data_IF_402425396612
#
_entry.id   IF_402425396612
#
_cell.length_a   1.000
_cell.length_b   1.000
_cell.length_c   1.000
_cell.angle_alpha   90.00
_cell.angle_beta   90.00
_cell.angle_gamma   90.00
#
_symmetry.space_group_name_H-M   'P 1'
#
loop_
_entity.id
_entity.type
_entity.pdbx_description
1 polymer ?
#
# COMPACT_ATOMS: atom_id res chain seq x y z
N UNK A 1 -29.50 -9.34 32.44
CA UNK A 1 -28.03 -9.53 32.09
C UNK A 1 -27.66 -8.14 31.07
N UNK A 2 -26.43 -6.72 31.57
CA UNK A 2 -26.17 -6.38 30.70
C UNK A 2 -25.35 -7.10 29.72
N UNK A 3 -25.14 -5.98 28.21
CA UNK A 3 -25.30 -4.79 27.60
C UNK A 3 -24.97 -5.08 26.04
N UNK A 4 -25.36 -4.72 25.61
CA UNK A 4 -24.60 -4.15 23.99
C UNK A 4 -23.94 -3.09 24.30
N UNK A 5 -22.18 -3.65 23.88
CA UNK A 5 -21.36 -2.58 23.19
C UNK A 5 -21.10 -2.93 22.08
N UNK A 6 -20.65 -1.80 21.19
CA UNK A 6 -19.71 -1.32 20.09
C UNK A 6 -18.87 -1.72 20.31
N UNK A 7 -18.70 -2.65 18.90
CA UNK A 7 -17.37 -2.40 18.68
C UNK A 7 -17.43 -2.57 16.87
N UNK A 8 -17.76 -1.52 16.21
CA UNK A 8 -16.64 -0.46 15.81
C UNK A 8 -15.51 -0.51 16.28
N UNK A 9 -15.04 -2.43 15.88
CA UNK A 9 -13.41 -2.13 15.26
C UNK A 9 -13.29 -1.43 14.17
N UNK A 10 -12.87 -0.20 14.32
CA UNK A 10 -12.11 0.75 13.16
C UNK A 10 -11.26 -0.23 12.55
N UNK A 11 -11.27 -0.73 11.04
CA UNK A 11 -10.60 -1.19 10.49
C UNK A 11 -9.84 -0.60 9.97
N UNK A 12 -9.03 -0.54 11.03
CA UNK A 12 -7.59 0.60 10.27
C UNK A 12 -7.37 -0.43 9.29
N UNK A 13 -7.31 -0.23 7.57
CA UNK A 13 -6.75 -1.15 7.17
C UNK A 13 -5.16 -1.54 6.88
N UNK A 14 -5.03 -2.42 7.82
CA UNK A 14 -3.45 -2.63 7.83
C UNK A 14 -2.85 -3.06 6.55
N UNK A 15 -2.17 -3.05 6.26
CA UNK A 15 -0.89 -2.79 4.94
C UNK A 15 -1.18 -4.60 4.65
N UNK A 16 -1.14 -5.44 5.20
CA UNK A 16 -1.27 -6.76 5.99
C UNK A 16 -2.99 -7.03 4.83
N UNK A 17 -3.92 -6.24 5.28
CA UNK A 17 -5.25 -7.17 4.61
C UNK A 17 -5.32 -6.64 2.91
N UNK A 18 -4.16 -6.62 2.69
CA UNK A 18 -4.09 -5.82 1.34
C UNK A 18 -3.81 -7.11 0.91
N UNK A 19 -2.61 -7.29 0.89
CA UNK A 19 -1.53 -8.47 0.55
C UNK A 19 -2.01 -10.16 0.68
N UNK A 20 -3.21 -10.00 1.21
CA UNK A 20 -4.04 -11.24 2.12
C UNK A 20 -4.89 -11.57 0.97
N UNK A 21 -5.39 -10.65 0.14
CA UNK A 21 -5.54 -11.41 -1.10
C UNK A 21 -5.18 -12.01 -2.50
N UNK A 22 -3.92 -11.86 -2.55
CA UNK A 22 -2.83 -12.68 -3.06
C UNK A 22 -2.51 -13.82 -2.88
N UNK A 23 -3.23 -14.91 -3.55
CA UNK A 23 -2.68 -16.30 -3.23
C UNK A 23 -1.57 -17.07 -3.92
N UNK A 24 -0.47 -16.42 -4.43
CA UNK A 24 0.74 -17.08 -4.70
C UNK A 24 1.91 -15.85 -3.48
N UNK A 25 2.48 -16.84 -2.70
CA UNK A 25 3.59 -16.39 -1.96
C UNK A 25 4.62 -15.59 -2.97
N UNK A 26 4.70 -16.17 -3.99
CA UNK A 26 5.54 -15.25 -4.93
C UNK A 26 5.34 -14.44 -5.06
N UNK A 27 4.18 -14.07 -5.43
CA UNK A 27 3.58 -12.38 -5.62
C UNK A 27 3.52 -11.68 -4.38
N UNK A 28 3.03 -12.30 -3.05
CA UNK A 28 3.31 -11.44 -1.66
C UNK A 28 4.60 -11.08 -1.38
N UNK A 29 5.99 -11.61 -1.54
CA UNK A 29 6.74 -11.37 -1.80
C UNK A 29 7.43 -9.99 -2.84
N UNK A 30 6.94 -10.68 -3.89
CA UNK A 30 7.14 -9.21 -4.59
C UNK A 30 6.86 -8.13 -4.69
N UNK A 31 4.88 -8.17 -4.14
CA UNK A 31 4.30 -6.80 -4.00
C UNK A 31 5.26 -6.42 -2.25
N UNK A 32 5.20 -6.97 -1.64
CA UNK A 32 6.32 -6.57 0.00
C UNK A 32 7.37 -5.77 -0.16
N UNK A 33 8.03 -6.23 -1.46
CA UNK A 33 9.65 -6.11 -2.22
C UNK A 33 9.38 -4.71 -2.31
N UNK A 34 8.06 -4.81 -3.44
CA UNK A 34 7.87 -3.41 -4.26
C UNK A 34 7.59 -2.17 -3.60
N UNK A 35 6.71 -3.03 -2.65
CA UNK A 35 5.78 -1.50 -1.50
C UNK A 35 7.11 -1.04 -0.80
N UNK A 36 8.01 -1.55 -0.19
CA UNK A 36 9.08 -0.99 0.53
C UNK A 36 9.81 0.29 0.10
N UNK A 37 10.45 -0.53 -1.15
CA UNK A 37 11.05 -0.10 -2.35
C UNK A 37 10.66 1.37 -2.68
N UNK A 38 9.31 1.13 -2.74
CA UNK A 38 8.74 2.28 -3.31
C UNK A 38 8.23 3.45 -2.55
N UNK A 39 8.18 2.46 -0.96
CA UNK A 39 7.97 3.67 -0.02
C UNK A 39 9.17 4.22 0.41
N UNK A 40 10.01 3.57 0.72
CA UNK A 40 11.22 4.67 0.81
C UNK A 40 11.26 5.61 0.44
N UNK A 41 11.37 5.44 -1.04
CA UNK A 41 11.82 6.82 -2.17
C UNK A 41 10.43 7.83 -1.77
N UNK A 42 8.98 7.66 -1.69
CA UNK A 42 8.00 8.60 -1.47
C UNK A 42 8.45 9.20 0.19
N UNK A 43 8.50 8.26 1.17
CA UNK A 43 8.76 8.72 3.02
C UNK A 43 10.08 9.41 2.63
N UNK A 44 11.27 9.59 1.96
CA UNK A 44 11.93 10.53 1.57
C UNK A 44 11.61 11.86 1.09
N UNK A 45 10.39 11.97 0.34
CA UNK A 45 10.41 12.93 -0.32
C UNK A 45 8.80 14.06 0.35
N UNK A 46 8.20 13.17 0.92
CA UNK A 46 7.06 13.34 1.90
C UNK A 46 7.59 14.62 3.30
N UNK A 47 6.67 15.41 3.81
CA UNK A 47 6.86 15.99 4.77
C UNK A 47 6.35 15.55 5.83
N UNK A 48 7.82 15.44 7.57
CA UNK A 48 6.92 15.14 8.75
C UNK A 48 5.70 14.67 9.21
N UNK A 49 4.83 15.89 8.57
CA UNK A 49 3.37 16.12 8.81
C UNK A 49 2.19 15.80 7.94
N UNK A 50 2.61 14.32 7.41
CA UNK A 50 2.08 13.88 6.51
C UNK A 50 1.52 12.44 7.17
N UNK A 51 0.26 12.38 7.01
CA UNK A 51 -0.09 10.31 7.83
C UNK A 51 0.67 9.47 6.91
N UNK A 52 1.69 8.89 7.10
CA UNK A 52 2.17 7.70 6.74
C UNK A 52 1.40 6.63 6.67
N UNK A 53 0.72 6.22 7.74
CA UNK A 53 0.59 4.89 7.42
C UNK A 53 -1.15 5.00 6.41
N UNK A 54 -1.89 6.22 6.28
CA UNK A 54 -2.89 6.27 4.87
C UNK A 54 -1.89 5.79 3.66
N UNK A 55 -0.83 6.86 3.65
CA UNK A 55 -0.26 7.20 2.52
C UNK A 55 0.43 5.84 2.14
N UNK A 56 1.30 4.87 2.86
CA UNK A 56 1.41 3.60 2.95
C UNK A 56 0.21 2.43 1.97
N UNK A 57 -0.81 2.60 3.07
CA UNK A 57 -2.08 1.95 3.00
C UNK A 57 -2.70 2.21 1.23
N UNK A 58 -2.68 3.48 1.05
CA UNK A 58 -2.78 3.29 -0.38
C UNK A 58 -1.83 3.13 -1.61
N UNK A 59 -0.51 3.17 -1.54
CA UNK A 59 0.77 2.75 -1.98
C UNK A 59 -0.08 1.14 -1.77
N UNK A 60 0.34 0.69 -1.07
CA UNK A 60 -0.52 -1.18 -0.71
C UNK A 60 -1.60 -1.39 -2.40
N UNK A 61 -2.40 -0.90 -1.92
CA UNK A 61 -3.50 -0.47 -2.76
C UNK A 61 -2.96 -0.75 -4.58
N UNK A 62 -2.60 0.64 -4.86
CA UNK A 62 -1.63 0.51 -6.08
C UNK A 62 -0.59 -0.66 -6.50
N UNK A 63 -0.33 -1.11 -5.52
CA UNK A 63 0.47 -1.91 -5.88
C UNK A 63 0.10 -3.00 -6.41
N UNK A 64 -0.96 -4.14 -5.21
CA UNK A 64 -1.82 -4.75 -5.84
C UNK A 64 -2.24 -4.51 -6.60
N UNK A 65 -3.05 -3.62 -7.58
CA UNK A 65 -3.55 -3.34 -8.40
C UNK A 65 -2.87 -3.65 -9.77
N UNK A 66 -1.50 -3.35 -9.13
CA UNK A 66 0.01 -3.69 -10.28
C UNK A 66 0.70 -5.07 -10.63
N UNK A 67 0.29 -5.63 -9.66
CA UNK A 67 1.16 -6.84 -9.65
C UNK A 67 0.65 -7.85 -11.03
N UNK A 68 -0.80 -8.02 -11.81
CA UNK A 68 -0.86 -8.51 -12.73
C UNK A 68 0.03 -7.86 -14.09
N UNK A 69 0.04 -7.00 -14.07
CA UNK A 69 0.83 -5.49 -15.45
C UNK A 69 2.13 -5.92 -14.86
N UNK A 70 2.82 -5.96 -13.89
CA UNK A 70 4.12 -5.84 -13.41
C UNK A 70 4.95 -6.80 -13.93
N UNK A 71 6.19 -7.38 -14.46
CA UNK A 71 6.92 -8.12 -15.02
C UNK A 71 7.89 -8.79 -13.76
N UNK A 72 8.28 -8.08 -13.13
CA UNK A 72 8.93 -7.68 -11.90
C UNK A 72 8.92 -6.62 -10.56
N UNK A 73 9.27 -6.94 -9.34
CA UNK A 73 9.25 -6.07 -8.73
C UNK A 73 9.68 -5.45 -8.69
N UNK A 74 11.01 -4.57 -9.53
CA UNK A 74 11.56 -3.67 -9.57
C UNK A 74 10.49 -2.81 -10.39
N UNK A 75 10.02 -3.29 -11.43
CA UNK A 75 8.92 -2.99 -12.43
C UNK A 75 7.77 -2.58 -11.69
N UNK A 76 7.44 -3.26 -10.69
CA UNK A 76 5.87 -2.98 -9.88
C UNK A 76 6.08 -1.61 -8.88
N UNK A 77 7.47 -1.84 -8.34
CA UNK A 77 7.70 -0.60 -7.56
C UNK A 77 7.63 1.11 -8.65
N UNK A 78 8.39 0.40 -9.94
CA UNK A 78 8.55 2.38 -10.53
C UNK A 78 7.26 2.47 -11.19
N UNK A 79 5.95 1.31 -11.59
CA UNK A 79 4.92 1.81 -11.70
C UNK A 79 3.97 2.21 -10.63
N UNK A 80 4.54 1.88 -9.36
CA UNK A 80 3.66 1.77 -8.19
C UNK A 80 3.89 3.52 -8.19
N UNK A 81 5.05 3.91 -7.65
CA UNK A 81 5.44 5.57 -7.49
C UNK A 81 5.48 6.45 -8.81
N UNK A 82 5.03 5.69 -9.98
CA UNK A 82 4.57 6.82 -10.99
C UNK A 82 3.09 6.58 -10.83
N UNK A 83 2.18 5.71 -10.87
CA UNK A 83 0.87 6.15 -10.48
C UNK A 83 0.22 6.86 -9.00
N UNK A 84 1.08 6.84 -7.95
CA UNK A 84 1.20 7.47 -6.66
C UNK A 84 1.44 8.85 -6.78
N UNK A 85 2.48 9.31 -7.40
CA UNK A 85 2.78 10.50 -7.86
C UNK A 85 1.78 11.43 -8.65
N UNK A 86 1.30 10.32 -9.80
CA UNK A 86 0.17 11.03 -10.89
C UNK A 86 -0.98 11.28 -10.27
N UNK A 87 -1.44 10.35 -9.22
CA UNK A 87 -2.69 10.19 -8.31
C UNK A 87 -2.32 11.27 -7.33
N UNK A 88 -1.99 12.25 -6.84
CA UNK A 88 -1.06 13.37 -6.45
C UNK A 88 -1.47 14.45 -7.59
N UNK A 89 -2.71 15.32 -7.05
CA UNK A 89 -3.45 16.38 -7.88
C UNK A 89 -2.28 17.25 -8.11
N UNK A 90 -1.34 17.86 -8.79
CA UNK A 90 -0.66 18.64 -8.72
C UNK A 90 -1.41 20.06 -8.18
N UNK A 91 -1.92 20.29 -6.44
CA UNK A 91 -2.83 21.71 -6.21
C UNK A 91 -1.90 22.49 -5.83
#
# INVERSE_FOLDING_TARGET
>A
MFAGIASDRHIEPSPEMTFSSLNDPVDIARAEAALDAAWHQIKASLKEDVDFDSERLRLADIVVSLIPIAEDEADLARRAMERYFKARPSG
#
